data_IF_861466436855
#
_entry.id   IF_861466436855
#
_cell.length_a   1.000
_cell.length_b   1.000
_cell.length_c   1.000
_cell.angle_alpha   90.00
_cell.angle_beta   90.00
_cell.angle_gamma   90.00
#
_symmetry.space_group_name_H-M   'P 1'
#
loop_
_entity.id
_entity.type
_entity.pdbx_description
1 polymer ?
#
# COMPACT_ATOMS: atom_id res chain seq x y z
N UNK A 1 -30.06 -61.88 2.13
CA UNK A 1 -30.98 -61.06 3.36
C UNK A 1 -29.97 -59.53 3.32
N UNK A 2 -30.94 -58.56 3.86
CA UNK A 2 -30.31 -56.93 3.77
C UNK A 2 -30.32 -56.44 2.56
N UNK A 3 -31.64 -56.18 1.96
CA UNK A 3 -31.66 -55.09 0.45
C UNK A 3 -32.37 -53.85 0.96
N UNK A 4 -30.91 -53.12 0.80
CA UNK A 4 -31.13 -51.46 1.57
C UNK A 4 -31.72 -50.98 0.08
N UNK A 5 -32.79 -50.78 0.15
CA UNK A 5 -33.62 -49.69 -1.52
C UNK A 5 -33.02 -48.40 -0.62
N UNK A 6 -32.83 -47.57 -0.93
CA UNK A 6 -33.03 -45.93 -1.15
C UNK A 6 -33.31 -45.25 -1.76
N UNK A 7 -34.38 -44.42 -0.68
CA UNK A 7 -35.55 -43.49 -0.73
C UNK A 7 -35.27 -42.39 -1.92
N UNK A 8 -35.77 -42.20 -2.91
CA UNK A 8 -36.06 -41.15 -4.10
C UNK A 8 -36.05 -39.31 -3.18
N UNK A 9 -35.88 -38.91 -2.59
CA UNK A 9 -36.25 -37.30 -2.21
C UNK A 9 -35.80 -36.25 -3.67
N UNK A 10 -36.93 -35.75 -4.03
CA UNK A 10 -37.18 -34.83 -5.24
C UNK A 10 -37.77 -33.89 -4.12
N UNK A 11 -36.54 -32.81 -4.03
CA UNK A 11 -36.90 -31.92 -3.53
C UNK A 11 -36.98 -30.87 -4.75
N UNK A 12 -38.30 -30.17 -5.04
CA UNK A 12 -39.06 -28.90 -5.92
C UNK A 12 -38.28 -27.84 -5.96
N UNK A 13 -37.93 -27.59 -7.17
CA UNK A 13 -37.42 -25.99 -7.01
C UNK A 13 -38.24 -25.04 -7.38
N UNK A 14 -39.09 -24.24 -6.36
CA UNK A 14 -40.09 -23.29 -6.24
C UNK A 14 -39.76 -22.18 -6.88
N UNK A 15 -40.05 -22.09 -8.10
CA UNK A 15 -40.06 -20.25 -8.71
C UNK A 15 -41.38 -19.75 -8.37
N UNK A 16 -40.37 -18.43 -7.66
CA UNK A 16 -41.47 -17.59 -7.80
C UNK A 16 -41.39 -16.04 -8.63
N UNK A 17 -41.99 -15.81 -9.70
CA UNK A 17 -42.19 -14.79 -10.81
C UNK A 17 -42.95 -13.65 -10.27
N UNK A 18 -42.65 -12.33 -9.79
CA UNK A 18 -43.58 -11.54 -10.59
C UNK A 18 -42.61 -10.43 -11.02
N UNK A 19 -43.54 -9.63 -12.47
CA UNK A 19 -42.88 -9.03 -13.18
C UNK A 19 -43.23 -7.70 -12.33
N UNK A 20 -41.86 -7.03 -13.19
CA UNK A 20 -43.02 -5.21 -13.68
C UNK A 20 -42.58 -4.23 -14.72
N UNK A 21 -42.54 -4.25 -15.94
CA UNK A 21 -41.83 -2.62 -16.90
C UNK A 21 -41.34 -2.48 -16.78
N UNK A 22 -39.77 -2.65 -18.11
CA UNK A 22 -39.77 -1.73 -19.25
C UNK A 22 -39.88 -0.39 -19.55
N UNK A 23 -38.43 0.25 -19.09
CA UNK A 23 -38.55 1.65 -19.36
C UNK A 23 -37.08 1.76 -20.12
N UNK A 24 -36.94 1.85 -21.05
CA UNK A 24 -35.66 2.54 -21.68
C UNK A 24 -35.56 3.49 -21.72
N UNK A 25 -34.33 4.54 -21.50
CA UNK A 25 -34.25 5.83 -21.61
C UNK A 25 -32.74 6.12 -21.75
N UNK A 26 -31.84 5.44 -22.53
CA UNK A 26 -30.91 6.74 -23.30
C UNK A 26 -29.94 6.96 -21.97
N UNK A 27 -29.42 6.81 -21.73
CA UNK A 27 -28.10 7.98 -21.02
C UNK A 27 -27.86 8.68 -22.27
N UNK A 28 -28.30 10.43 -21.86
CA UNK A 28 -27.84 11.68 -22.14
C UNK A 28 -26.83 11.96 -21.66
N UNK A 29 -25.85 12.25 -21.68
CA UNK A 29 -24.68 13.42 -21.23
C UNK A 29 -25.25 14.63 -20.68
N UNK A 30 -25.12 14.42 -18.85
CA UNK A 30 -25.20 15.32 -18.32
C UNK A 30 -23.78 15.36 -17.54
N UNK A 31 -22.96 16.86 -17.87
CA UNK A 31 -21.82 17.28 -17.37
C UNK A 31 -22.52 17.02 -15.85
N UNK A 32 -21.67 16.81 -14.75
CA UNK A 32 -21.41 17.35 -13.51
C UNK A 32 -20.36 17.83 -13.52
N UNK A 33 -20.73 19.41 -13.21
CA UNK A 33 -19.63 20.70 -12.65
C UNK A 33 -18.97 19.99 -11.57
N UNK A 34 -17.79 19.94 -11.78
CA UNK A 34 -16.83 20.06 -11.54
C UNK A 34 -16.84 21.02 -10.52
N UNK A 35 -16.84 21.62 -9.70
CA UNK A 35 -16.65 22.78 -8.75
C UNK A 35 -14.98 22.45 -8.24
N UNK A 36 -14.34 22.85 -8.49
CA UNK A 36 -12.98 23.26 -8.44
C UNK A 36 -12.96 24.26 -7.38
N UNK A 37 -13.13 23.51 -5.85
CA UNK A 37 -12.84 24.27 -4.48
C UNK A 37 -11.13 24.60 -4.74
N UNK A 38 -10.32 25.64 -6.00
CA UNK A 38 -9.03 25.40 -5.55
C UNK A 38 -8.73 25.80 -4.09
N UNK A 39 -8.41 25.16 -4.01
CA UNK A 39 -7.67 25.14 -2.57
C UNK A 39 -6.67 25.95 -2.68
N UNK A 40 -6.57 27.01 -2.44
CA UNK A 40 -5.17 28.10 -2.71
C UNK A 40 -4.10 27.38 -1.96
N UNK A 41 -3.28 26.92 -2.76
CA UNK A 41 -1.69 26.08 -2.24
C UNK A 41 -1.16 27.38 -1.98
N UNK A 42 -1.19 27.83 -0.90
CA UNK A 42 -0.04 28.80 -0.37
C UNK A 42 1.23 28.07 -0.58
N UNK A 43 2.12 28.35 -1.23
CA UNK A 43 3.68 28.16 -1.52
C UNK A 43 4.34 28.45 -0.15
N UNK A 44 3.96 27.68 1.13
CA UNK A 44 4.95 28.45 1.86
C UNK A 44 6.55 27.65 1.69
N UNK A 45 7.15 28.48 1.63
CA UNK A 45 8.87 28.49 1.27
C UNK A 45 9.10 26.97 2.13
N UNK A 46 9.10 26.03 1.74
CA UNK A 46 9.40 24.90 2.13
C UNK A 46 11.00 24.71 3.05
N UNK A 47 11.13 25.06 4.83
CA UNK A 47 12.14 25.02 5.02
C UNK A 47 12.47 23.80 5.07
N UNK A 48 12.75 22.90 4.46
CA UNK A 48 13.04 21.49 4.32
C UNK A 48 12.09 20.54 4.97
N UNK A 49 11.53 20.98 5.62
CA UNK A 49 10.10 19.92 6.28
C UNK A 49 9.13 19.11 5.09
N UNK A 50 8.72 18.64 5.78
CA UNK A 50 7.36 17.55 4.74
C UNK A 50 5.87 18.41 5.54
N UNK A 51 5.03 18.75 4.55
CA UNK A 51 3.72 19.57 5.27
C UNK A 51 3.06 18.01 5.91
N UNK A 52 2.38 17.85 6.92
CA UNK A 52 2.03 16.99 7.67
C UNK A 52 0.54 16.95 7.76
N UNK A 53 0.44 18.32 7.34
CA UNK A 53 -1.11 18.80 6.97
C UNK A 53 -1.93 17.99 5.98
N UNK A 54 -1.46 17.52 4.89
CA UNK A 54 -1.78 16.68 3.83
C UNK A 54 -1.96 15.25 4.27
N UNK A 55 -1.88 15.28 4.90
CA UNK A 55 -1.93 13.40 5.53
C UNK A 55 -1.33 12.49 4.41
N UNK A 56 -2.40 11.62 3.97
CA UNK A 56 -1.48 10.78 3.17
C UNK A 56 -1.32 11.14 1.47
N UNK A 57 -1.61 12.70 1.64
CA UNK A 57 -0.63 12.82 0.52
C UNK A 57 0.34 13.76 0.69
N UNK A 58 0.95 14.09 2.15
CA UNK A 58 2.44 14.38 2.19
C UNK A 58 3.38 13.90 1.45
N UNK A 59 4.45 14.54 1.17
CA UNK A 59 5.82 14.30 0.52
C UNK A 59 6.81 14.51 1.38
N UNK A 60 7.39 13.75 1.30
CA UNK A 60 8.67 12.92 2.35
C UNK A 60 9.55 12.69 0.82
N UNK A 61 10.86 13.45 0.87
CA UNK A 61 12.02 12.96 -0.37
C UNK A 61 13.33 13.63 0.38
N UNK A 62 14.22 13.56 -0.96
CA UNK A 62 15.88 14.29 -0.12
C UNK A 62 15.88 15.77 -0.33
N UNK A 63 14.69 16.55 -0.31
CA UNK A 63 14.22 17.93 -0.07
C UNK A 63 13.52 18.07 1.22
N UNK A 64 12.43 17.18 1.43
CA UNK A 64 11.16 17.32 2.49
C UNK A 64 11.59 16.27 3.23
N UNK A 65 12.15 16.42 4.63
CA UNK A 65 12.16 15.85 5.92
C UNK A 65 10.93 15.63 6.66
N UNK A 66 10.95 14.36 7.33
CA UNK A 66 9.99 14.35 8.36
C UNK A 66 10.45 14.85 9.92
N UNK A 67 9.86 15.15 10.64
CA UNK A 67 10.43 15.46 12.42
C UNK A 67 11.02 14.25 12.99
N UNK A 68 12.15 14.10 13.34
CA UNK A 68 12.79 12.91 14.14
C UNK A 68 11.80 12.54 15.58
N UNK A 69 10.53 13.47 15.83
CA UNK A 69 9.80 12.61 16.56
C UNK A 69 9.01 12.13 16.29
N UNK A 70 8.59 12.32 14.95
CA UNK A 70 7.72 12.08 13.76
C UNK A 70 7.36 10.33 14.12
N UNK A 71 6.43 9.96 14.72
CA UNK A 71 7.02 8.39 14.70
C UNK A 71 5.45 7.62 14.77
N UNK A 72 4.46 7.63 13.79
CA UNK A 72 3.33 7.41 13.85
C UNK A 72 2.80 5.67 13.66
N UNK A 73 4.22 4.77 13.53
CA UNK A 73 3.59 3.22 13.29
C UNK A 73 3.11 3.37 11.84
N UNK A 74 3.25 1.88 11.49
CA UNK A 74 2.44 1.48 10.48
C UNK A 74 1.13 2.15 9.84
N UNK A 75 0.58 2.59 8.95
CA UNK A 75 -0.59 2.85 8.64
C UNK A 75 -1.27 1.87 8.33
N UNK A 76 -2.79 1.51 9.57
CA UNK A 76 -3.60 0.09 9.58
C UNK A 76 -4.11 -0.52 7.99
N UNK A 77 -4.92 0.97 7.48
CA UNK A 77 -5.40 0.97 6.43
C UNK A 77 -4.44 0.52 5.25
N UNK A 78 -3.19 1.26 5.42
CA UNK A 78 -2.20 1.08 4.02
C UNK A 78 -1.96 -0.41 3.88
N UNK A 79 -1.60 -1.11 6.05
CA UNK A 79 -1.04 -2.11 5.64
C UNK A 79 -1.98 -3.70 5.43
N UNK A 80 -2.93 -3.21 6.04
CA UNK A 80 -4.31 -4.09 5.41
C UNK A 80 -4.43 -4.74 3.84
N UNK A 81 -4.07 -2.70 2.81
CA UNK A 81 -4.15 -2.95 1.38
C UNK A 81 -2.92 -3.56 1.45
N UNK A 82 -2.06 -3.68 1.78
CA UNK A 82 -0.23 -4.16 1.42
C UNK A 82 -0.58 -5.84 1.66
N UNK A 83 -1.68 -6.21 2.44
CA UNK A 83 -1.37 -7.35 2.86
C UNK A 83 -2.18 -7.88 1.71
N UNK A 84 -3.79 -7.47 1.55
CA UNK A 84 -4.55 -8.17 0.10
C UNK A 84 -3.76 -7.80 -1.53
N UNK A 85 -2.42 -6.82 -1.40
CA UNK A 85 -1.85 -6.98 -2.63
C UNK A 85 -1.07 -8.65 -2.81
N UNK A 86 0.15 -8.49 -1.60
CA UNK A 86 0.55 -9.72 -1.52
C UNK A 86 -0.34 -11.22 -1.49
N UNK A 87 -1.70 -11.40 -0.80
CA UNK A 87 -2.18 -12.78 -1.19
C UNK A 87 -2.41 -12.96 -2.60
N UNK A 88 -2.85 -11.49 -3.13
CA UNK A 88 -3.18 -11.91 -4.67
C UNK A 88 -2.06 -11.64 -5.88
N UNK A 89 -0.70 -11.26 -5.22
CA UNK A 89 -0.08 -11.69 -5.51
C UNK A 89 0.68 -13.34 -5.94
N UNK A 90 0.83 -14.18 -4.42
CA UNK A 90 0.47 -15.68 -4.42
C UNK A 90 -0.52 -16.39 -5.25
N UNK A 91 -2.02 -15.64 -5.11
CA UNK A 91 -3.09 -16.70 -5.99
C UNK A 91 -2.60 -16.79 -7.29
N UNK A 92 -1.53 -15.38 -7.95
CA UNK A 92 -1.43 -15.24 -9.08
C UNK A 92 -0.04 -16.89 -9.44
N UNK A 93 0.42 -16.79 -8.59
CA UNK A 93 1.21 -18.22 -8.29
C UNK A 93 2.74 -17.50 -8.50
N UNK A 94 2.98 -15.70 -7.88
CA UNK A 94 4.23 -15.14 -8.01
C UNK A 94 5.13 -15.80 -6.17
N UNK A 95 6.44 -15.92 -6.37
CA UNK A 95 6.78 -16.44 -5.12
C UNK A 95 7.07 -14.69 -4.40
N UNK A 96 6.39 -14.53 -3.42
CA UNK A 96 6.36 -13.72 -2.74
C UNK A 96 6.36 -13.72 -1.13
N UNK A 97 6.75 -13.56 -0.56
CA UNK A 97 7.16 -13.42 1.51
C UNK A 97 5.65 -12.94 1.59
N UNK A 98 5.20 -13.36 2.86
CA UNK A 98 4.32 -12.87 3.79
C UNK A 98 4.70 -11.43 4.49
N UNK A 99 5.99 -11.53 4.40
CA UNK A 99 6.85 -10.58 4.80
C UNK A 99 7.18 -9.15 3.91
N UNK A 100 7.18 -8.07 4.83
CA UNK A 100 7.72 -7.13 4.06
C UNK A 100 8.49 -6.05 4.83
N UNK A 101 9.20 -4.95 4.38
CA UNK A 101 9.92 -3.44 4.96
C UNK A 101 8.43 -2.57 5.32
N UNK A 102 7.70 -2.30 6.37
CA UNK A 102 6.55 -0.86 6.49
C UNK A 102 7.31 0.37 6.99
N UNK A 103 6.78 0.11 8.26
CA UNK A 103 6.78 1.39 8.65
C UNK A 103 8.60 1.44 9.50
N UNK A 104 9.59 2.31 9.06
CA UNK A 104 11.11 2.47 10.10
C UNK A 104 10.94 3.87 10.68
N UNK A 105 11.01 3.77 12.02
CA UNK A 105 11.26 5.02 13.00
C UNK A 105 12.72 6.17 12.37
N UNK A 106 12.51 7.08 13.03
CA UNK A 106 13.67 7.83 12.81
C UNK A 106 15.31 7.56 13.43
N UNK A 107 14.78 6.62 14.31
CA UNK A 107 15.96 5.99 15.34
C UNK A 107 16.44 4.84 14.33
N UNK A 108 15.80 4.02 14.17
CA UNK A 108 15.86 2.80 12.94
C UNK A 108 16.64 3.19 11.81
N UNK A 109 15.98 4.23 11.16
CA UNK A 109 16.46 5.09 9.89
C UNK A 109 18.13 5.24 10.29
N UNK A 110 18.36 5.96 11.53
CA UNK A 110 19.81 6.25 11.58
C UNK A 110 20.82 4.96 11.90
N UNK A 111 20.32 4.31 12.63
CA UNK A 111 21.18 3.27 12.57
C UNK A 111 21.64 2.45 11.42
N UNK A 112 20.26 2.05 10.39
CA UNK A 112 20.39 1.40 9.05
C UNK A 112 21.00 2.97 8.21
N UNK A 113 21.10 4.13 8.17
CA UNK A 113 21.73 5.14 7.58
C UNK A 113 23.58 4.58 7.88
N UNK A 114 23.85 4.53 8.79
CA UNK A 114 25.17 4.59 9.70
C UNK A 114 25.92 3.06 9.39
N UNK A 115 25.19 2.29 9.33
CA UNK A 115 25.40 1.10 8.94
C UNK A 115 26.13 1.29 7.61
N UNK A 116 25.54 1.57 6.52
CA UNK A 116 26.10 1.49 5.42
C UNK A 116 26.99 2.86 4.72
N UNK A 117 26.99 4.23 5.83
CA UNK A 117 27.98 4.72 5.59
C UNK A 117 29.25 4.23 6.16
N UNK A 118 29.32 3.31 7.48
CA UNK A 118 30.12 2.61 7.86
C UNK A 118 30.87 1.35 6.39
N UNK A 119 29.70 0.92 5.94
CA UNK A 119 30.59 -0.06 5.27
C UNK A 119 30.94 0.27 3.99
N UNK A 120 30.15 1.27 2.99
CA UNK A 120 29.94 1.50 1.89
C UNK A 120 30.72 2.93 1.57
N UNK A 121 31.03 3.77 2.56
CA UNK A 121 31.64 5.50 2.53
C UNK A 121 29.79 5.62 2.16
N UNK A 122 29.73 7.63 3.18
CA UNK A 122 29.20 8.20 2.99
C UNK A 122 27.86 8.70 1.72
N UNK A 123 29.31 8.45 0.39
CA UNK A 123 28.64 9.06 -0.90
C UNK A 123 27.78 7.94 -1.53
N UNK A 124 28.24 6.85 -1.78
CA UNK A 124 27.31 5.14 -2.02
C UNK A 124 26.52 5.13 -0.89
N UNK A 125 26.01 5.59 0.77
CA UNK A 125 24.88 5.23 1.23
C UNK A 125 23.74 6.48 0.81
N UNK A 126 24.54 7.38 0.41
CA UNK A 126 23.28 8.95 -0.03
C UNK A 126 22.64 8.25 -1.22
N UNK A 127 23.37 7.23 -2.01
CA UNK A 127 22.50 7.27 -3.44
C UNK A 127 21.27 6.19 -3.21
N UNK A 128 21.57 5.02 -2.17
CA UNK A 128 20.71 3.41 -2.14
C UNK A 128 19.81 4.06 -0.81
N UNK A 129 20.63 4.27 0.73
CA UNK A 129 19.78 4.48 1.26
C UNK A 129 19.35 6.00 1.32
N UNK A 130 18.57 6.45 2.67
CA UNK A 130 17.85 7.88 3.54
C UNK A 130 18.41 8.18 4.59
N UNK A 131 19.22 9.27 4.95
CA UNK A 131 19.29 10.08 5.55
C UNK A 131 17.93 10.06 7.14
N UNK A 132 18.14 10.03 7.92
CA UNK A 132 17.12 10.12 8.94
C UNK A 132 16.27 11.14 8.86
N UNK A 133 14.86 11.41 8.85
CA UNK A 133 13.94 11.87 8.21
C UNK A 133 13.37 12.08 7.05
N UNK A 134 14.51 11.69 5.83
CA UNK A 134 14.35 11.78 4.37
C UNK A 134 13.91 10.51 3.81
N UNK A 135 13.22 9.31 4.57
CA UNK A 135 12.68 7.80 4.16
C UNK A 135 11.45 7.86 4.46
N UNK A 136 10.34 7.50 3.06
CA UNK A 136 9.16 7.68 2.97
C UNK A 136 8.62 6.65 3.93
N UNK A 137 9.37 5.68 4.65
CA UNK A 137 9.04 4.29 5.68
C UNK A 137 8.61 4.89 6.99
N UNK A 138 9.17 6.42 7.29
CA UNK A 138 8.79 6.83 8.65
C UNK A 138 7.24 7.18 8.68
N UNK A 139 6.98 7.46 7.14
CA UNK A 139 5.36 8.12 6.74
C UNK A 139 4.35 6.92 7.69
N UNK A 140 5.02 5.62 7.63
CA UNK A 140 4.07 4.21 7.77
C UNK A 140 3.20 4.01 6.91
N UNK A 141 3.36 4.78 5.78
CA UNK A 141 2.92 4.27 4.46
C UNK A 141 3.36 3.65 3.51
N UNK A 142 4.75 3.65 3.59
CA UNK A 142 5.76 2.86 2.55
C UNK A 142 6.22 1.40 2.63
N UNK A 143 6.21 0.42 1.88
CA UNK A 143 6.24 -0.72 1.94
C UNK A 143 7.22 -1.35 0.85
N UNK A 144 8.34 -2.37 1.53
CA UNK A 144 9.02 -3.10 -0.03
C UNK A 144 8.85 -4.08 0.41
N UNK A 145 7.97 -4.89 -0.77
CA UNK A 145 7.68 -5.88 -0.99
C UNK A 145 8.82 -7.06 -0.85
N UNK A 146 9.20 -8.27 -0.22
CA UNK A 146 9.98 -9.47 -0.47
C UNK A 146 9.30 -10.20 -1.03
N UNK A 147 10.41 -11.06 -1.97
CA UNK A 147 10.25 -12.08 -2.66
C UNK A 147 10.76 -13.44 -1.43
N UNK A 148 9.88 -14.70 -2.51
CA UNK A 148 9.66 -15.79 -1.57
C UNK A 148 11.26 -16.51 -0.64
N UNK A 149 12.47 -15.89 -1.33
CA UNK A 149 13.58 -16.01 -0.77
C UNK A 149 13.89 -14.99 0.18
N UNK A 150 13.09 -14.24 0.52
CA UNK A 150 13.32 -13.23 1.80
C UNK A 150 13.90 -11.72 0.93
N UNK A 151 14.64 -11.88 0.10
CA UNK A 151 15.28 -10.42 -0.90
C UNK A 151 14.45 -9.51 -1.20
N UNK A 152 15.09 -7.62 -1.77
CA UNK A 152 13.91 -6.95 -2.34
C UNK A 152 13.11 -8.02 -3.34
N UNK A 153 11.85 -7.81 -3.92
CA UNK A 153 11.82 -7.81 -4.98
C UNK A 153 11.86 -7.19 -6.52
N UNK A 154 12.46 -7.57 -7.13
CA UNK A 154 13.23 -7.48 -8.47
C UNK A 154 14.29 -7.28 -8.04
N UNK A 155 15.35 -7.72 -6.90
CA UNK A 155 16.86 -7.83 -6.81
C UNK A 155 17.34 -9.72 -7.21
N UNK A 156 18.11 -9.65 -8.51
CA UNK A 156 18.43 -10.68 -8.57
C UNK A 156 18.96 -11.41 -7.52
N UNK A 157 19.23 -12.80 -7.09
CA UNK A 157 20.29 -13.19 -6.31
C UNK A 157 22.31 -13.02 -6.30
N UNK A 158 22.34 -12.63 -7.45
CA UNK A 158 23.83 -12.12 -7.91
C UNK A 158 24.04 -10.95 -7.98
N UNK A 159 22.99 -10.28 -7.88
CA UNK A 159 23.74 -8.72 -8.13
C UNK A 159 24.45 -8.01 -6.55
#
# INVERSE_FOLDING_TARGET
MKKFIYMVASLAFLTACHSTTTTENKADSTQATATTEQTTVTTQKSNGEADLSLGIQMVVNKKHKLPADYNPGENPIAGEKVRELIQKMQELGFSISNQYSGFRSYDYQTQLYQNYVNKDGKEAADTYSARPGYSEHQTGLAFDILNGSGGLLGENPQD
#
